data_IF_728894206834
#
_entry.id   IF_728894206834
#
_cell.length_a   1.000
_cell.length_b   1.000
_cell.length_c   1.000
_cell.angle_alpha   90.00
_cell.angle_beta   90.00
_cell.angle_gamma   90.00
#
_symmetry.space_group_name_H-M   'P 1'
#
loop_
_entity.id
_entity.type
_entity.pdbx_description
1 polymer ?
#
# COMPACT_ATOMS: atom_id res chain seq x y z
N UNK A 1 27.85 -0.97 -6.58
CA UNK A 1 27.31 0.64 -6.96
C UNK A 1 25.66 -0.42 -7.09
N UNK A 2 25.90 -0.53 -8.43
CA UNK A 2 24.58 -1.28 -9.34
C UNK A 2 23.84 -2.18 -8.43
N UNK A 3 24.79 -3.24 -8.29
CA UNK A 3 24.36 -4.50 -7.76
C UNK A 3 23.62 -4.61 -6.03
N UNK A 4 24.13 -3.10 -5.51
CA UNK A 4 23.66 -3.35 -3.85
C UNK A 4 22.51 -2.16 -3.84
N UNK A 5 21.94 -1.32 -5.31
CA UNK A 5 20.69 -0.46 -4.83
C UNK A 5 19.79 -1.11 -5.63
N UNK A 6 20.02 -2.47 -6.28
CA UNK A 6 19.17 -3.68 -7.05
C UNK A 6 18.82 -4.53 -5.66
N UNK A 7 19.53 -4.63 -4.85
CA UNK A 7 19.36 -5.70 -3.86
C UNK A 7 18.87 -5.31 -2.70
N UNK A 8 18.44 -3.60 -2.68
CA UNK A 8 17.85 -2.73 -1.17
C UNK A 8 16.40 -2.65 -1.99
N UNK A 9 16.04 -2.40 -3.65
CA UNK A 9 14.95 -2.26 -4.27
C UNK A 9 13.99 -3.92 -3.98
N UNK A 10 15.21 -4.95 -4.16
CA UNK A 10 14.25 -6.17 -4.02
C UNK A 10 14.13 -6.62 -2.47
N UNK A 11 15.18 -6.24 -2.04
CA UNK A 11 14.30 -6.26 -0.47
C UNK A 11 13.53 -5.66 0.49
N UNK A 12 13.11 -4.23 -0.29
CA UNK A 12 12.04 -3.31 -0.17
C UNK A 12 10.90 -3.79 0.21
N UNK A 13 10.27 -4.23 1.44
CA UNK A 13 9.04 -4.74 1.64
C UNK A 13 8.48 -3.44 2.63
N UNK A 14 6.72 -3.12 2.83
CA UNK A 14 6.23 -2.96 3.41
C UNK A 14 6.08 -3.74 4.88
N UNK A 15 6.29 -3.38 5.39
CA UNK A 15 5.58 -4.52 7.13
C UNK A 15 4.31 -3.66 7.46
N UNK A 16 3.46 -4.74 7.91
CA UNK A 16 2.09 -4.00 8.36
C UNK A 16 2.40 -2.79 9.78
N UNK A 17 1.46 -1.71 9.79
CA UNK A 17 1.52 -0.72 10.61
C UNK A 17 2.29 0.36 10.02
N UNK A 18 3.54 0.36 9.05
CA UNK A 18 4.28 1.44 8.55
C UNK A 18 3.09 2.16 7.25
N UNK A 19 3.44 3.30 7.42
CA UNK A 19 3.04 4.40 6.24
C UNK A 19 3.24 4.28 4.93
N UNK A 20 2.42 3.86 4.14
CA UNK A 20 2.52 3.08 2.55
C UNK A 20 3.44 4.05 1.53
N UNK A 21 2.94 5.45 2.22
CA UNK A 21 3.67 6.88 1.72
C UNK A 21 5.07 7.12 1.63
N UNK A 22 5.92 6.56 2.47
CA UNK A 22 7.02 6.63 2.68
C UNK A 22 8.12 5.61 2.27
N UNK A 23 7.05 4.23 2.17
CA UNK A 23 7.88 3.25 1.60
C UNK A 23 8.04 3.55 0.04
N UNK A 24 6.52 3.72 -0.58
CA UNK A 24 6.76 4.31 -1.93
C UNK A 24 7.56 5.05 -2.49
N UNK A 25 7.72 6.32 -1.74
CA UNK A 25 8.86 7.15 -1.80
C UNK A 25 9.93 6.78 -1.91
N UNK A 26 10.19 5.45 -0.82
CA UNK A 26 11.80 5.44 -0.97
C UNK A 26 12.00 4.24 -2.13
N UNK A 27 11.38 3.37 -2.32
CA UNK A 27 11.19 2.66 -3.58
C UNK A 27 11.69 3.70 -4.91
N UNK A 28 10.51 4.80 -5.39
CA UNK A 28 10.98 5.32 -6.34
C UNK A 28 12.11 5.98 -6.11
N UNK A 29 12.59 6.86 -5.01
CA UNK A 29 14.12 6.92 -4.90
C UNK A 29 15.20 5.98 -5.32
N UNK A 30 15.07 5.00 -5.27
CA UNK A 30 15.99 3.89 -5.62
C UNK A 30 16.42 3.45 -7.17
N UNK A 31 14.57 3.46 -7.56
CA UNK A 31 14.67 3.47 -9.14
C UNK A 31 15.45 4.95 -9.93
N UNK A 32 15.16 5.51 -8.81
CA UNK A 32 15.60 7.24 -9.31
C UNK A 32 17.10 7.08 -9.69
N UNK A 33 17.58 6.26 -8.39
CA UNK A 33 19.12 6.15 -8.15
C UNK A 33 19.59 5.56 -9.41
N UNK A 34 19.13 4.26 -9.76
CA UNK A 34 19.18 3.28 -10.89
C UNK A 34 19.39 4.08 -12.16
N UNK A 35 18.09 4.93 -12.16
CA UNK A 35 18.38 5.27 -13.48
C UNK A 35 19.65 6.68 -13.49
N UNK A 36 20.07 7.21 -12.59
CA UNK A 36 20.90 8.40 -12.52
C UNK A 36 22.62 7.44 -12.80
N UNK A 37 22.56 6.53 -12.80
CA UNK A 37 23.75 5.26 -12.90
C UNK A 37 23.65 4.69 -13.87
N UNK A 38 22.64 4.81 -15.32
CA UNK A 38 22.40 4.48 -16.48
C UNK A 38 21.71 3.44 -16.03
N UNK A 39 20.97 2.63 -15.53
CA UNK A 39 19.94 1.71 -15.16
C UNK A 39 18.41 2.21 -15.64
N UNK A 40 18.23 2.54 -16.57
CA UNK A 40 16.88 2.21 -16.43
C UNK A 40 15.75 1.23 -16.65
N UNK A 41 14.59 1.27 -15.51
CA UNK A 41 14.15 0.52 -15.40
C UNK A 41 12.60 0.62 -16.25
N UNK A 42 12.35 -0.37 -17.27
CA UNK A 42 10.76 0.16 -17.76
C UNK A 42 9.85 0.22 -16.78
N UNK A 43 8.76 1.09 -17.27
CA UNK A 43 7.88 1.77 -16.50
C UNK A 43 7.13 1.04 -15.55
N UNK A 44 6.33 -0.63 -16.29
CA UNK A 44 5.93 -1.73 -16.15
C UNK A 44 6.64 -2.26 -15.15
N UNK A 45 8.02 -2.56 -14.59
CA UNK A 45 8.76 -3.22 -14.15
C UNK A 45 8.85 -2.49 -12.48
N UNK A 46 9.13 -1.40 -12.84
CA UNK A 46 8.80 -0.44 -11.90
C UNK A 46 7.41 -0.29 -10.94
N UNK A 47 6.66 -0.32 -11.77
CA UNK A 47 5.30 -0.18 -11.11
C UNK A 47 5.23 -1.72 -10.46
N UNK A 48 5.30 -2.93 -10.85
CA UNK A 48 5.28 -4.11 -10.57
C UNK A 48 5.99 -4.48 -9.46
N UNK A 49 7.11 -3.75 -9.42
CA UNK A 49 8.52 -3.70 -8.30
C UNK A 49 7.37 -3.23 -6.65
N UNK A 50 6.45 -1.87 -7.26
CA UNK A 50 6.43 -1.20 -5.84
C UNK A 50 5.13 -2.03 -5.75
N UNK A 51 4.51 -2.50 -6.20
CA UNK A 51 2.92 -3.65 -5.66
C UNK A 51 3.32 -4.80 -5.14
N UNK A 52 4.36 -5.56 -5.66
CA UNK A 52 5.13 -6.60 -4.97
C UNK A 52 5.76 -6.57 -3.52
N UNK A 53 5.71 -5.48 -3.26
CA UNK A 53 6.42 -5.20 -1.89
C UNK A 53 5.72 -4.60 -1.05
N UNK A 54 4.22 -4.44 -1.22
CA UNK A 54 2.74 -4.36 -0.59
C UNK A 54 2.68 -5.65 0.39
N UNK A 55 2.07 -5.36 1.53
CA UNK A 55 1.67 -5.97 2.29
C UNK A 55 0.07 -6.52 1.86
N UNK A 56 -0.16 -8.12 2.41
CA UNK A 56 -1.66 -8.73 1.75
C UNK A 56 -2.66 -7.61 2.06
N UNK A 57 -2.28 -6.46 3.13
CA UNK A 57 -3.35 -5.51 3.12
C UNK A 57 -3.98 -4.95 2.06
N UNK A 58 -3.27 -5.19 0.98
CA UNK A 58 -3.34 -4.29 -0.11
C UNK A 58 -3.61 -5.13 -1.69
N UNK A 59 -4.39 -6.19 -1.17
CA UNK A 59 -4.07 -7.22 -2.37
C UNK A 59 -5.37 -6.72 -2.96
N UNK A 60 -6.39 -6.72 -2.40
CA UNK A 60 -7.79 -5.61 -3.29
C UNK A 60 -7.46 -4.52 -4.17
N UNK A 61 -6.47 -3.91 -3.80
CA UNK A 61 -5.84 -3.06 -4.27
C UNK A 61 -5.36 -3.20 -5.83
N UNK A 62 -4.36 -4.16 -5.70
CA UNK A 62 -3.44 -5.03 -6.35
C UNK A 62 -4.59 -5.56 -7.94
N UNK A 63 -5.71 -6.46 -7.42
CA UNK A 63 -6.58 -6.71 -8.28
C UNK A 63 -7.37 -6.12 -8.53
N UNK A 64 -7.78 -5.08 -8.56
CA UNK A 64 -8.14 -3.73 -8.97
C UNK A 64 -7.43 -3.06 -10.06
N UNK A 65 -6.26 -2.62 -9.40
CA UNK A 65 -5.75 -2.17 -10.70
C UNK A 65 -5.48 -2.95 -11.88
N UNK A 66 -4.67 -4.34 -11.66
CA UNK A 66 -4.26 -5.53 -12.46
C UNK A 66 -5.80 -5.40 -13.62
N UNK A 67 -7.11 -5.72 -13.10
CA UNK A 67 -8.13 -6.19 -13.84
C UNK A 67 -8.48 -5.01 -14.77
N UNK A 68 -7.89 -3.41 -14.33
CA UNK A 68 -8.51 -2.46 -15.04
C UNK A 68 -7.43 -2.00 -16.02
N UNK A 69 -6.31 -2.72 -16.12
CA UNK A 69 -5.07 -2.77 -17.32
C UNK A 69 -4.63 -1.39 -16.60
N UNK A 70 -4.73 -0.77 -15.46
CA UNK A 70 -4.57 0.85 -15.04
C UNK A 70 -2.78 0.89 -15.06
N UNK A 71 -2.12 1.97 -16.55
CA UNK A 71 -1.10 2.13 -16.72
C UNK A 71 -0.86 3.86 -16.33
N UNK A 72 -0.34 3.94 -15.16
CA UNK A 72 0.00 5.23 -14.59
C UNK A 72 1.16 5.58 -14.36
N UNK A 73 1.89 6.78 -14.14
CA UNK A 73 2.87 6.98 -13.15
C UNK A 73 3.56 6.51 -11.99
N UNK A 74 4.52 6.58 -11.64
CA UNK A 74 5.29 6.32 -10.14
C UNK A 74 4.44 7.42 -9.25
N UNK A 75 4.16 8.54 -9.29
CA UNK A 75 3.75 9.23 -8.81
C UNK A 75 2.45 9.41 -8.78
N UNK A 76 1.72 9.01 -9.83
CA UNK A 76 -0.09 8.49 -9.56
C UNK A 76 -0.24 7.43 -9.06
N UNK A 77 0.72 6.49 -8.65
CA UNK A 77 0.97 5.06 -8.28
C UNK A 77 0.26 5.64 -6.80
N UNK A 78 1.67 6.79 -6.21
CA UNK A 78 1.64 6.94 -5.33
C UNK A 78 0.37 7.53 -4.12
N UNK A 79 0.13 8.30 -5.25
CA UNK A 79 -1.22 8.90 -4.85
C UNK A 79 -2.34 7.66 -4.63
N UNK A 80 -2.71 6.61 -5.37
CA UNK A 80 -3.47 5.93 -5.07
C UNK A 80 -3.63 5.51 -4.43
N UNK A 81 -2.00 4.89 -3.96
CA UNK A 81 -1.78 3.86 -3.03
C UNK A 81 -2.14 4.47 -1.40
N UNK A 82 -1.62 5.89 -1.16
CA UNK A 82 -2.15 6.90 -0.50
C UNK A 82 -3.54 7.39 0.28
N UNK A 83 -4.22 7.12 -0.92
CA UNK A 83 -5.66 7.38 -0.88
C UNK A 83 -6.09 6.00 -0.50
N UNK A 84 -5.97 5.15 -1.15
CA UNK A 84 -6.58 3.64 -0.30
C UNK A 84 -6.22 3.29 1.27
N UNK A 85 -5.34 3.75 1.16
CA UNK A 85 -4.44 3.79 2.88
C UNK A 85 -5.72 4.05 4.04
N UNK A 86 -5.55 5.48 3.46
CA UNK A 86 -6.62 6.59 4.16
C UNK A 86 -8.18 6.44 4.18
N UNK A 87 -8.88 5.65 3.09
CA UNK A 87 -9.73 5.22 3.10
C UNK A 87 -10.44 3.45 3.38
N UNK A 88 -9.64 2.95 3.48
CA UNK A 88 -9.33 1.92 4.73
C UNK A 88 -8.97 2.17 5.37
N UNK A 89 -8.73 2.88 6.32
CA UNK A 89 -8.22 3.35 7.85
C UNK A 89 -9.60 3.76 8.49
N UNK A 90 -10.37 4.35 7.81
CA UNK A 90 -11.68 4.97 7.85
C UNK A 90 -12.94 3.97 7.50
N UNK A 91 -12.37 2.71 6.95
CA UNK A 91 -13.52 1.72 7.29
C UNK A 91 -13.06 0.96 8.39
N UNK A 92 -12.57 0.80 8.46
CA UNK A 92 -11.65 -0.28 10.01
C UNK A 92 -12.61 0.63 11.17
N UNK A 93 -12.06 2.07 11.05
CA UNK A 93 -13.06 2.78 12.05
C UNK A 93 -14.75 2.76 12.63
N UNK A 94 -14.90 3.05 11.52
CA UNK A 94 -16.96 3.03 11.25
C UNK A 94 -17.09 1.69 11.86
N UNK A 95 -16.89 0.34 11.34
CA UNK A 95 -16.87 -0.65 11.68
C UNK A 95 -16.46 -1.10 13.06
N UNK A 96 -15.39 -0.61 13.82
CA UNK A 96 -14.89 -0.21 15.09
C UNK A 96 -16.19 0.54 16.09
N UNK A 97 -16.89 1.16 15.75
CA UNK A 97 -17.55 1.95 16.39
C UNK A 97 -19.08 1.81 16.06
N UNK A 98 -19.45 0.97 15.21
CA UNK A 98 -20.84 0.37 14.96
C UNK A 98 -20.80 -1.15 15.92
N UNK A 99 -19.94 -1.43 16.12
CA UNK A 99 -19.65 -3.04 16.87
C UNK A 99 -20.07 -2.89 18.41
N UNK A 100 -19.49 -1.44 18.96
CA UNK A 100 -19.15 -1.02 20.55
C UNK A 100 -20.38 -0.73 20.93
N UNK A 101 -21.79 -0.79 19.48
CA UNK A 101 -22.80 -0.13 20.55
C UNK A 101 -23.88 -0.83 20.68
N UNK A 102 -23.38 -2.20 21.01
CA UNK A 102 -24.63 -3.47 22.00
C UNK A 102 -24.36 -3.95 22.80
N UNK A 103 -23.96 -3.39 23.97
CA UNK A 103 -24.51 -4.30 24.99
C UNK A 103 -24.93 -3.03 26.42
N UNK A 104 -26.67 -2.52 26.64
CA UNK A 104 -26.84 -2.76 27.58
C UNK A 104 -28.22 -3.57 27.74
N UNK A 105 -27.48 -4.59 28.94
CA UNK A 105 -28.14 -5.49 29.25
C UNK A 105 -29.52 -5.08 30.17
N UNK A 106 -30.88 -4.98 30.28
CA UNK A 106 -31.72 -4.45 30.73
C UNK A 106 -32.61 -6.22 31.09
N UNK A 107 -32.29 -6.66 32.28
CA UNK A 107 -33.23 -7.39 33.17
C UNK A 107 -34.16 -6.92 34.23
N UNK A 108 -35.21 -6.76 33.99
CA UNK A 108 -36.08 -6.54 35.10
C UNK A 108 -37.34 -7.77 34.95
N UNK A 109 -37.78 -8.15 35.00
CA UNK A 109 -38.48 -9.40 36.10
C UNK A 109 -39.93 -9.09 36.32
N UNK A 110 -40.98 -9.87 36.64
CA UNK A 110 -42.11 -10.49 37.33
C UNK A 110 -42.96 -9.41 37.04
N UNK A 111 -43.96 -10.09 36.59
CA UNK A 111 -46.06 -9.63 37.74
C UNK A 111 -46.15 -11.05 36.92
#
# INVERSE_FOLDING_TARGET
MEYEILCDLFKCKLHDGNKVSKHVLKMIGLIGRLASIGTVLPANVSTNLILQSLPNSFENFIVNFNMNNMKVGLPELHNMLKTYESSTAKVKYVFMVSSSAKSSKWKNKQQ
#
